data_IF_709456312341
#
_entry.id   IF_709456312341
#
_cell.length_a   1.000
_cell.length_b   1.000
_cell.length_c   1.000
_cell.angle_alpha   90.00
_cell.angle_beta   90.00
_cell.angle_gamma   90.00
#
_symmetry.space_group_name_H-M   'P 1'
#
loop_
_entity.id
_entity.type
_entity.pdbx_description
1 polymer ?
#
# COMPACT_ATOMS: atom_id res chain seq x y z
N UNK A 1 -14.53 -26.87 -14.08
CA UNK A 1 -13.05 -26.28 -12.99
C UNK A 1 -11.91 -26.49 -13.84
N UNK A 2 -11.80 -27.48 -14.08
CA UNK A 2 -10.66 -27.84 -15.06
C UNK A 2 -10.52 -27.17 -16.32
N UNK A 3 -11.59 -26.36 -17.59
CA UNK A 3 -11.55 -26.26 -18.62
C UNK A 3 -11.60 -24.45 -18.48
N UNK A 4 -11.85 -23.93 -17.19
CA UNK A 4 -11.75 -22.52 -17.20
C UNK A 4 -10.10 -22.46 -16.63
N UNK A 5 -9.50 -23.12 -16.06
CA UNK A 5 -8.25 -22.84 -15.74
C UNK A 5 -7.66 -23.24 -16.59
N UNK A 6 -7.52 -23.73 -17.39
CA UNK A 6 -7.09 -24.49 -18.45
C UNK A 6 -7.56 -23.14 -19.60
N UNK A 7 -8.53 -22.43 -19.77
CA UNK A 7 -8.45 -21.62 -21.16
C UNK A 7 -7.77 -19.76 -20.28
N UNK A 8 -7.80 -19.65 -18.75
CA UNK A 8 -7.08 -18.58 -18.29
C UNK A 8 -5.49 -19.08 -18.36
N UNK A 9 -5.13 -20.23 -18.13
CA UNK A 9 -3.47 -20.57 -18.35
C UNK A 9 -3.16 -20.49 -19.79
N UNK A 10 -4.12 -20.74 -20.53
CA UNK A 10 -3.84 -20.45 -22.16
C UNK A 10 -3.51 -19.22 -22.33
N UNK A 11 -4.53 -18.34 -21.94
CA UNK A 11 -4.83 -17.02 -22.41
C UNK A 11 -3.89 -16.44 -21.92
N UNK A 12 -3.21 -16.75 -20.77
CA UNK A 12 -1.94 -15.59 -20.33
C UNK A 12 -0.64 -16.50 -20.83
N UNK A 13 -0.98 -17.21 -21.27
CA UNK A 13 0.73 -17.75 -21.93
C UNK A 13 0.45 -17.07 -23.61
N UNK A 14 -0.91 -16.91 -24.36
CA UNK A 14 -0.60 -15.73 -25.38
C UNK A 14 -0.49 -14.19 -24.97
N UNK A 15 -1.19 -14.01 -24.10
CA UNK A 15 -1.23 -12.91 -23.98
C UNK A 15 0.37 -11.98 -23.37
N UNK A 16 0.90 -13.01 -22.77
CA UNK A 16 2.07 -12.43 -22.01
C UNK A 16 3.59 -12.28 -23.02
N UNK A 17 3.95 -13.36 -24.36
CA UNK A 17 4.86 -13.22 -25.04
C UNK A 17 3.84 -11.71 -26.37
N UNK A 18 2.91 -11.47 -26.15
CA UNK A 18 2.29 -10.20 -27.15
C UNK A 18 3.00 -9.04 -26.60
N UNK A 19 2.59 -8.66 -24.89
CA UNK A 19 3.34 -8.06 -23.97
C UNK A 19 4.37 -7.56 -24.39
N UNK A 20 4.94 -8.59 -23.67
CA UNK A 20 6.63 -8.54 -23.95
C UNK A 20 7.62 -8.25 -25.63
N UNK A 21 6.80 -8.40 -26.54
CA UNK A 21 7.19 -7.91 -27.84
C UNK A 21 6.41 -6.44 -28.20
N UNK A 22 5.52 -6.06 -27.72
CA UNK A 22 4.59 -4.26 -27.82
C UNK A 22 5.56 -3.72 -26.89
N UNK A 23 6.59 -4.12 -25.65
CA UNK A 23 6.92 -3.26 -24.70
C UNK A 23 8.87 -3.25 -25.58
N UNK A 24 9.39 -4.27 -26.49
CA UNK A 24 10.34 -4.41 -26.84
C UNK A 24 10.24 -4.04 -28.53
N UNK A 25 9.39 -3.56 -28.84
CA UNK A 25 9.01 -2.86 -29.85
C UNK A 25 9.15 -1.46 -30.00
N UNK A 26 8.45 -0.53 -28.28
CA UNK A 26 8.64 0.73 -28.65
C UNK A 26 10.14 1.09 -27.71
N UNK A 27 10.43 0.18 -27.09
CA UNK A 27 11.61 0.42 -26.45
C UNK A 27 12.81 -0.70 -26.96
N UNK A 28 13.54 -0.19 -28.58
CA UNK A 28 14.23 -1.11 -29.26
C UNK A 28 15.78 -1.70 -28.55
N UNK A 29 16.19 -1.02 -27.97
CA UNK A 29 17.15 -0.65 -27.38
C UNK A 29 17.43 0.02 -25.87
N UNK A 30 17.99 -0.40 -25.07
CA UNK A 30 18.47 0.49 -23.78
C UNK A 30 18.35 1.94 -23.50
N UNK A 31 17.94 2.43 -22.69
CA UNK A 31 18.02 4.34 -22.85
C UNK A 31 19.21 4.73 -22.62
N UNK A 32 19.90 5.47 -23.45
CA UNK A 32 21.05 6.16 -23.47
C UNK A 32 20.87 7.38 -22.44
N UNK A 33 22.05 8.07 -21.38
CA UNK A 33 22.19 8.93 -20.49
C UNK A 33 20.77 10.22 -20.85
N UNK A 34 20.91 10.72 -22.69
CA UNK A 34 19.90 11.58 -22.91
C UNK A 34 18.51 11.16 -23.48
N UNK A 35 17.97 9.97 -23.40
CA UNK A 35 16.93 9.53 -23.49
C UNK A 35 15.87 9.90 -22.28
N UNK A 36 14.75 10.53 -22.38
CA UNK A 36 13.67 10.75 -21.46
C UNK A 36 13.50 9.02 -20.48
N UNK A 37 13.03 9.68 -19.40
CA UNK A 37 12.40 8.73 -18.98
C UNK A 37 10.93 8.27 -19.16
N UNK A 38 10.69 6.96 -19.36
CA UNK A 38 9.03 6.29 -19.27
C UNK A 38 8.25 6.60 -18.40
N UNK A 39 8.77 7.84 -17.07
CA UNK A 39 7.68 7.15 -15.79
C UNK A 39 8.70 8.87 -15.19
N UNK A 40 7.75 9.64 -14.28
CA UNK A 40 8.40 10.85 -13.44
C UNK A 40 8.82 9.64 -12.28
N UNK A 41 10.15 10.51 -11.99
CA UNK A 41 11.24 10.13 -10.85
C UNK A 41 11.07 11.36 -9.53
N UNK A 42 10.77 10.10 -8.56
CA UNK A 42 10.17 10.94 -7.29
C UNK A 42 10.85 11.55 -6.82
N UNK A 43 11.17 13.12 -6.66
CA UNK A 43 12.68 13.85 -6.33
C UNK A 43 13.81 13.52 -7.23
N UNK A 44 14.42 13.99 -6.31
CA UNK A 44 16.42 13.98 -6.14
C UNK A 44 17.20 13.19 -6.30
N UNK A 45 16.95 12.72 -4.87
CA UNK A 45 17.96 11.76 -4.19
C UNK A 45 16.98 11.09 -3.46
N UNK A 46 17.92 9.32 -3.28
CA UNK A 46 17.03 8.35 -2.75
C UNK A 46 18.43 7.93 -1.42
N UNK A 47 17.80 7.63 -0.28
CA UNK A 47 18.35 6.66 0.72
C UNK A 47 18.57 5.17 -0.30
N UNK A 48 19.63 4.53 0.45
CA UNK A 48 19.79 3.22 -0.01
C UNK A 48 18.39 2.05 0.57
N UNK A 49 17.57 2.66 1.57
CA UNK A 49 16.86 2.20 1.81
C UNK A 49 15.22 1.99 1.15
N UNK A 50 14.96 3.86 0.58
CA UNK A 50 14.38 3.91 -0.31
C UNK A 50 13.83 3.25 -1.93
N UNK A 51 15.52 2.56 -2.40
CA UNK A 51 15.67 2.36 -3.11
C UNK A 51 14.67 0.96 -3.78
N UNK A 52 14.45 0.30 -3.25
CA UNK A 52 13.52 -0.94 -3.47
C UNK A 52 12.15 -0.70 -3.81
N UNK A 53 11.72 0.05 -3.18
CA UNK A 53 10.02 0.31 -2.68
C UNK A 53 9.75 1.82 -3.73
N UNK A 54 10.84 2.58 -4.27
CA UNK A 54 10.63 3.50 -5.25
C UNK A 54 10.45 2.79 -6.54
N UNK A 55 11.58 2.04 -6.54
CA UNK A 55 11.64 1.18 -8.07
C UNK A 55 10.60 0.20 -8.76
N UNK A 56 10.02 -0.63 -7.18
CA UNK A 56 8.50 -0.98 -7.42
C UNK A 56 7.65 -0.20 -7.92
N UNK A 57 7.84 1.22 -7.60
CA UNK A 57 6.78 1.57 -7.44
C UNK A 57 6.70 1.89 -9.16
N UNK A 58 7.61 2.21 -9.36
CA UNK A 58 7.82 3.13 -11.22
C UNK A 58 7.48 1.94 -11.89
N UNK A 59 7.89 0.37 -11.90
CA UNK A 59 7.89 -0.78 -12.62
C UNK A 59 6.42 -0.83 -12.75
N UNK A 60 5.58 -1.08 -11.46
CA UNK A 60 4.41 -1.43 -11.18
C UNK A 60 3.42 -0.11 -12.09
N UNK A 61 3.98 1.15 -11.95
CA UNK A 61 2.95 1.95 -12.15
C UNK A 61 3.11 2.29 -13.55
N UNK A 62 4.28 1.69 -14.40
CA UNK A 62 4.50 1.51 -15.95
C UNK A 62 3.93 0.28 -16.72
N UNK A 63 4.48 -0.83 -16.02
CA UNK A 63 3.78 -2.14 -16.76
C UNK A 63 2.39 -2.00 -16.43
N UNK A 64 1.99 -1.41 -15.42
CA UNK A 64 0.34 -1.43 -15.63
C UNK A 64 -0.49 -0.76 -16.00
N UNK A 65 0.32 1.03 -16.43
CA UNK A 65 0.06 1.93 -17.33
C UNK A 65 -0.20 1.18 -18.98
N UNK A 66 0.22 0.25 -19.02
CA UNK A 66 0.83 -0.78 -20.49
C UNK A 66 -0.06 -2.15 -20.88
N UNK A 67 -1.10 -1.95 -19.78
CA UNK A 67 -2.21 -3.23 -19.27
C UNK A 67 -1.48 -4.69 -19.39
N UNK A 68 -0.09 -4.36 -18.59
CA UNK A 68 0.58 -5.75 -18.12
C UNK A 68 -0.11 -6.43 -17.18
N UNK A 69 -0.51 -8.17 -16.85
CA UNK A 69 -1.02 -8.66 -16.55
C UNK A 69 -0.35 -8.82 -14.99
N UNK A 70 -1.14 -8.58 -13.71
CA UNK A 70 -0.69 -8.63 -12.55
C UNK A 70 0.56 -9.42 -12.34
N UNK A 71 0.14 -10.64 -12.53
CA UNK A 71 1.53 -11.63 -11.92
C UNK A 71 2.49 -11.58 -12.90
N UNK A 72 2.00 -10.95 -14.23
CA UNK A 72 3.88 -10.79 -14.97
C UNK A 72 4.61 -9.45 -14.48
N UNK A 73 3.76 -8.58 -14.26
CA UNK A 73 4.14 -6.99 -13.80
C UNK A 73 5.11 -7.29 -12.64
N UNK A 74 4.25 -8.16 -11.31
CA UNK A 74 4.75 -8.23 -10.37
C UNK A 74 6.17 -9.20 -10.31
N UNK A 75 6.03 -10.07 -11.17
CA UNK A 75 7.13 -11.18 -11.90
C UNK A 75 8.21 -10.45 -12.23
N UNK A 76 8.16 -9.19 -13.34
CA UNK A 76 8.97 -8.50 -14.15
C UNK A 76 9.78 -7.50 -13.18
N UNK A 77 9.08 -7.09 -12.61
CA UNK A 77 9.57 -5.94 -11.38
C UNK A 77 10.29 -6.25 -10.11
N UNK A 78 9.87 -7.59 -9.65
CA UNK A 78 10.73 -8.14 -8.71
C UNK A 78 12.40 -8.42 -9.17
N UNK A 79 12.05 -9.46 -10.43
CA UNK A 79 13.14 -9.97 -11.04
C UNK A 79 14.31 -8.42 -11.40
N UNK A 80 14.04 -7.56 -11.51
CA UNK A 80 14.44 -6.28 -12.50
C UNK A 80 14.84 -5.60 -11.26
N UNK A 81 14.66 -5.36 -10.16
CA UNK A 81 14.56 -4.72 -9.17
C UNK A 81 16.17 -5.87 -8.09
N UNK A 82 15.28 -7.09 -7.76
CA UNK A 82 16.58 -8.07 -7.48
C UNK A 82 17.69 -8.15 -8.00
N UNK A 83 17.99 -8.36 -9.49
CA UNK A 83 19.18 -8.11 -9.81
C UNK A 83 20.07 -6.99 -9.69
N UNK A 84 19.29 -5.81 -9.97
CA UNK A 84 19.95 -4.45 -9.67
C UNK A 84 20.38 -4.15 -8.22
N UNK A 85 19.68 -5.10 -7.22
CA UNK A 85 19.78 -4.52 -5.86
C UNK A 85 21.04 -5.61 -5.44
N UNK A 86 21.59 -6.89 -6.47
CA UNK A 86 22.74 -7.05 -6.28
C UNK A 86 23.88 -6.96 -6.61
N UNK A 87 23.62 -5.30 -7.35
CA UNK A 87 25.20 -4.72 -8.24
C UNK A 87 24.99 -3.72 -7.30
N UNK A 88 26.83 -3.37 -7.49
CA UNK A 88 26.89 -2.11 -6.76
C UNK A 88 26.29 -0.69 -7.35
N UNK A 89 26.05 -0.42 -6.11
CA UNK A 89 25.17 0.86 -6.31
C UNK A 89 25.87 2.63 -6.23
N UNK A 90 27.55 2.01 -5.40
CA UNK A 90 28.20 3.45 -5.50
C UNK A 90 28.37 4.60 -6.64
N UNK A 91 28.46 3.78 -7.95
CA UNK A 91 28.24 4.66 -8.83
C UNK A 91 26.97 6.11 -9.07
N UNK A 92 26.26 5.42 -8.24
CA UNK A 92 24.81 6.75 -7.88
C UNK A 92 25.18 7.53 -6.68
N UNK A 93 26.32 7.08 -5.68
CA UNK A 93 26.24 8.07 -4.70
C UNK A 93 26.25 9.46 -4.75
N UNK A 94 25.41 9.93 -4.27
CA UNK A 94 25.85 12.07 -4.30
C UNK A 94 26.44 12.24 -3.12
N UNK A 95 27.30 12.96 -3.18
CA UNK A 95 27.99 13.90 -2.25
C UNK A 95 27.28 14.55 -1.38
N UNK A 96 26.63 14.64 -0.02
CA UNK A 96 25.93 15.87 0.38
C UNK A 96 26.74 17.11 0.06
N UNK A 97 25.28 17.72 -0.78
CA UNK A 97 25.91 19.18 -0.72
C UNK A 97 26.31 19.93 0.66
N UNK A 98 27.09 20.64 0.13
CA UNK A 98 27.91 21.49 1.69
C UNK A 98 26.53 22.95 0.94
N UNK A 99 25.36 22.68 1.93
CA UNK A 99 24.54 23.72 1.91
C UNK A 99 24.74 24.19 3.40
N UNK A 100 25.58 25.29 3.79
CA UNK A 100 25.88 25.42 5.31
C UNK A 100 24.83 26.23 5.56
N UNK A 101 23.87 26.38 6.32
CA UNK A 101 23.71 27.12 8.10
C UNK A 101 23.29 26.55 8.88
N UNK A 102 23.91 26.66 9.84
CA UNK A 102 23.42 26.78 11.79
C UNK A 102 22.12 26.10 11.93
N UNK A 103 22.18 24.72 12.40
CA UNK A 103 21.63 24.31 13.88
C UNK A 103 22.65 23.11 14.71
N UNK A 104 23.21 23.90 15.75
CA UNK A 104 23.90 23.09 16.44
C UNK A 104 23.20 22.24 17.14
N UNK A 105 22.89 21.03 17.03
CA UNK A 105 22.65 19.38 17.64
C UNK A 105 23.05 18.45 17.47
N UNK A 106 24.50 18.46 17.74
CA UNK A 106 24.82 17.03 17.02
C UNK A 106 24.05 15.62 17.87
N UNK A 107 23.29 15.01 17.33
CA UNK A 107 23.54 13.38 17.25
C UNK A 107 24.31 12.77 16.25
N UNK A 108 24.81 12.12 16.46
CA UNK A 108 26.40 11.20 15.77
C UNK A 108 25.33 10.33 15.47
N UNK A 109 25.22 10.44 14.14
CA UNK A 109 23.84 9.23 13.31
C UNK A 109 24.74 9.33 12.23
N UNK A 110 24.98 8.05 11.39
CA UNK A 110 25.98 7.44 10.27
C UNK A 110 24.96 8.40 9.46
N UNK A 111 26.02 8.89 8.51
CA UNK A 111 26.03 9.34 7.11
C UNK A 111 24.63 8.48 6.10
N UNK A 112 23.45 9.03 5.82
CA UNK A 112 22.56 8.63 5.00
C UNK A 112 23.29 8.58 3.29
N UNK A 113 23.64 6.95 2.96
CA UNK A 113 24.20 7.01 1.85
C UNK A 113 22.65 7.34 0.71
N UNK A 114 23.01 8.75 -0.32
CA UNK A 114 22.12 9.25 -0.78
C UNK A 114 22.67 9.00 -2.28
N UNK A 115 21.68 8.55 -3.17
CA UNK A 115 21.67 8.00 -4.09
C UNK A 115 21.14 9.10 -5.47
N UNK A 116 21.74 9.12 -6.48
CA UNK A 116 20.78 9.61 -7.82
C UNK A 116 19.76 9.23 -8.10
N UNK A 117 18.86 9.64 -7.77
CA UNK A 117 17.20 9.50 -7.84
C UNK A 117 17.05 9.00 -9.46
N UNK A 118 17.65 9.90 -10.40
CA UNK A 118 17.74 9.97 -12.18
C UNK A 118 18.14 8.80 -12.87
N UNK A 119 19.70 8.96 -12.17
CA UNK A 119 20.59 7.99 -12.55
C UNK A 119 20.32 6.29 -12.27
N UNK A 120 19.86 6.46 -11.02
CA UNK A 120 19.22 4.70 -10.77
C UNK A 120 17.87 4.76 -10.97
N UNK A 121 16.96 5.36 -11.36
CA UNK A 121 15.64 5.11 -12.48
C UNK A 121 15.94 4.78 -13.41
N UNK A 122 17.02 5.15 -14.30
CA UNK A 122 17.18 4.96 -15.68
C UNK A 122 18.17 3.66 -15.80
N UNK A 123 18.95 3.44 -15.26
CA UNK A 123 19.86 2.49 -14.85
C UNK A 123 18.62 0.94 -14.48
N UNK A 124 17.65 1.45 -13.79
CA UNK A 124 16.66 0.60 -13.51
C UNK A 124 15.99 0.21 -14.64
N UNK A 125 15.49 1.16 -15.43
CA UNK A 125 14.54 0.80 -16.76
C UNK A 125 14.96 -0.12 -17.75
N UNK A 126 16.90 -0.18 -17.69
CA UNK A 126 17.69 -0.60 -18.74
C UNK A 126 17.54 -1.82 -18.36
N UNK A 127 17.59 -2.47 -16.83
CA UNK A 127 17.58 -3.58 -15.98
C UNK A 127 16.11 -4.42 -16.73
N UNK A 128 15.28 -3.55 -15.99
CA UNK A 128 13.29 -3.97 -16.85
C UNK A 128 13.45 -4.33 -18.08
N UNK A 129 14.23 -3.61 -18.94
CA UNK A 129 14.02 -4.08 -20.48
C UNK A 129 14.92 -5.09 -20.82
N UNK A 130 16.17 -5.22 -20.25
CA UNK A 130 17.09 -6.73 -20.12
C UNK A 130 15.85 -7.88 -19.96
N UNK A 131 15.25 -7.66 -18.51
CA UNK A 131 14.50 -8.68 -17.73
C UNK A 131 13.72 -9.18 -19.00
N UNK A 132 13.16 -8.27 -19.48
CA UNK A 132 11.66 -7.91 -20.78
C UNK A 132 12.09 -8.95 -21.88
N UNK A 133 13.52 -8.67 -22.27
CA UNK A 133 14.36 -9.34 -23.48
C UNK A 133 14.62 -10.65 -23.01
N UNK A 134 15.43 -10.99 -21.87
CA UNK A 134 15.33 -12.39 -21.63
C UNK A 134 14.15 -13.46 -21.68
N UNK A 135 13.07 -12.84 -21.03
CA UNK A 135 11.49 -13.36 -21.05
C UNK A 135 10.97 -13.87 -22.39
N UNK A 136 11.32 -12.67 -23.26
CA UNK A 136 11.00 -12.85 -24.02
C UNK A 136 10.90 -14.43 -25.07
N UNK A 137 12.26 -14.78 -24.86
CA UNK A 137 12.89 -16.47 -25.59
C UNK A 137 12.12 -17.47 -24.40
N UNK A 138 11.95 -17.25 -23.23
CA UNK A 138 11.52 -18.02 -21.84
C UNK A 138 10.98 -17.36 -21.01
N UNK A 139 9.14 -17.46 -20.77
CA UNK A 139 8.82 -17.09 -19.77
C UNK A 139 9.10 -18.04 -18.28
N UNK A 140 9.86 -17.79 -17.61
CA UNK A 140 9.95 -18.83 -16.23
C UNK A 140 8.51 -18.98 -15.71
N UNK A 141 7.90 -20.22 -15.06
CA UNK A 141 6.84 -20.58 -14.78
C UNK A 141 6.26 -19.90 -13.53
N UNK A 142 7.14 -19.49 -12.87
CA UNK A 142 6.63 -18.63 -11.59
C UNK A 142 6.08 -17.39 -11.96
N UNK A 143 5.98 -16.99 -13.21
CA UNK A 143 5.28 -15.60 -13.77
C UNK A 143 4.38 -15.98 -14.43
N UNK A 144 3.73 -17.28 -14.45
CA UNK A 144 3.23 -17.98 -15.22
C UNK A 144 1.46 -17.89 -14.69
N UNK A 145 1.26 -17.92 -13.44
CA UNK A 145 0.08 -18.12 -12.85
C UNK A 145 0.43 -18.19 -11.15
N UNK A 146 -0.41 -17.38 -10.25
CA UNK A 146 -0.78 -17.00 -8.84
C UNK A 146 -1.81 -18.29 -8.80
N UNK A 147 -1.35 -18.65 -7.47
CA UNK A 147 -1.69 -19.35 -6.73
C UNK A 147 -3.47 -19.59 -6.74
N UNK A 148 -3.92 -18.44 -6.21
CA UNK A 148 -5.26 -17.81 -6.17
C UNK A 148 -5.33 -16.57 -6.56
N UNK A 149 -6.94 -16.47 -7.22
CA UNK A 149 -7.09 -15.09 -7.57
C UNK A 149 -7.82 -14.28 -6.70
N UNK A 150 -7.82 -13.02 -6.28
CA UNK A 150 -8.76 -12.29 -5.80
C UNK A 150 -9.51 -11.17 -6.72
N UNK A 151 -10.48 -10.97 -6.12
CA UNK A 151 -11.51 -10.11 -6.82
C UNK A 151 -11.64 -8.94 -5.99
N UNK A 152 -10.71 -7.62 -6.93
CA UNK A 152 -10.77 -6.61 -5.78
C UNK A 152 -11.30 -5.75 -6.76
N UNK A 153 -11.83 -4.41 -6.21
CA UNK A 153 -12.58 -3.14 -5.96
C UNK A 153 -12.04 -2.18 -5.55
N UNK A 154 -11.52 -1.02 -6.51
CA UNK A 154 -10.88 0.07 -6.04
C UNK A 154 -11.48 1.29 -6.85
N UNK A 155 -11.88 1.88 -5.47
CA UNK A 155 -12.41 3.91 -5.89
C UNK A 155 -11.67 4.81 -5.03
N UNK A 156 -11.20 5.55 -5.70
CA UNK A 156 -10.43 7.28 -4.74
C UNK A 156 -11.04 8.39 -5.79
N UNK A 157 -11.44 9.12 -5.46
CA UNK A 157 -11.90 10.40 -5.67
C UNK A 157 -11.31 11.20 -4.48
N UNK A 158 -11.02 12.52 -5.61
CA UNK A 158 -10.68 13.69 -4.16
C UNK A 158 -11.44 14.97 -3.81
N UNK A 159 -12.94 14.68 -4.11
CA UNK A 159 -13.93 15.33 -4.36
C UNK A 159 -13.83 16.62 -4.03
N UNK A 160 -14.62 17.53 -3.03
CA UNK A 160 -14.27 18.92 -2.87
C UNK A 160 -13.10 19.12 -2.39
N UNK A 161 -12.19 18.27 -1.86
CA UNK A 161 -10.77 18.73 -1.04
C UNK A 161 -9.76 19.39 -2.51
N UNK A 162 -9.21 20.38 -1.68
CA UNK A 162 -8.28 20.94 -2.63
C UNK A 162 -7.18 19.73 -3.48
N UNK A 163 -6.44 19.07 -2.63
CA UNK A 163 -5.31 18.14 -3.02
C UNK A 163 -6.12 16.42 -3.08
N UNK A 164 -5.63 15.26 -3.78
CA UNK A 164 -5.85 14.26 -3.27
C UNK A 164 -4.83 13.75 -2.38
N UNK A 165 -4.99 13.72 -1.02
CA UNK A 165 -4.04 13.11 -0.40
C UNK A 165 -4.24 12.03 0.10
N UNK A 166 -4.91 10.93 -0.22
CA UNK A 166 -5.20 9.63 0.06
C UNK A 166 -4.07 9.30 -0.57
N UNK A 167 -3.98 7.48 -0.51
CA UNK A 167 -3.64 7.03 -1.22
C UNK A 167 -4.08 4.99 -0.75
N UNK A 168 -3.86 4.61 -1.71
CA UNK A 168 -3.96 3.11 -1.89
C UNK A 168 -2.97 2.12 -2.11
N UNK A 169 -3.16 1.20 -1.63
CA UNK A 169 -2.19 0.07 -2.32
C UNK A 169 -3.02 -1.44 -2.80
N UNK A 170 -3.22 -1.67 -3.72
CA UNK A 170 -3.54 -3.32 -3.90
C UNK A 170 -2.69 -4.20 -4.85
N UNK A 171 -2.29 -5.70 -4.09
CA UNK A 171 -1.03 -6.48 -4.18
C UNK A 171 -1.50 -7.56 -4.35
N UNK A 172 -2.23 -8.17 -4.99
CA UNK A 172 -3.18 -9.51 -4.98
C UNK A 172 -1.87 -10.37 -5.63
N UNK A 173 -0.78 -10.35 -5.99
CA UNK A 173 0.49 -10.82 -6.33
C UNK A 173 1.94 -10.58 -5.11
N UNK A 174 1.48 -10.74 -4.06
CA UNK A 174 2.39 -9.79 -2.97
C UNK A 174 3.62 -10.82 -3.42
N UNK A 175 3.66 -12.29 -2.93
CA UNK A 175 4.36 -12.90 -2.97
C UNK A 175 5.34 -13.32 -4.06
N UNK A 176 4.67 -13.01 -5.59
CA UNK A 176 5.34 -13.07 -6.69
C UNK A 176 6.12 -11.56 -6.71
N UNK A 177 5.88 -10.42 -6.35
CA UNK A 177 6.20 -9.07 -6.00
C UNK A 177 7.55 -9.18 -5.20
N UNK A 178 7.33 -9.61 -4.52
CA UNK A 178 8.76 -9.78 -3.35
C UNK A 178 9.53 -11.17 -3.47
N UNK A 179 9.35 -12.05 -4.23
CA UNK A 179 10.17 -13.36 -4.51
C UNK A 179 9.69 -14.26 -3.51
N UNK A 180 8.94 -14.16 -2.25
CA UNK A 180 8.54 -14.77 -1.28
C UNK A 180 8.09 -16.63 -1.88
N UNK A 181 9.07 -17.73 -1.63
CA UNK A 181 8.65 -18.88 -2.11
C UNK A 181 8.27 -19.93 -1.15
N UNK A 182 8.02 -19.36 0.24
CA UNK A 182 7.28 -20.10 0.63
C UNK A 182 5.87 -20.47 0.78
N UNK A 183 4.81 -21.45 1.37
CA UNK A 183 3.66 -22.24 0.40
C UNK A 183 2.63 -21.19 1.03
N UNK A 184 2.68 -20.43 1.79
CA UNK A 184 1.73 -19.51 2.13
C UNK A 184 1.63 -18.33 1.30
N UNK A 185 0.37 -18.47 0.60
CA UNK A 185 0.02 -17.19 -0.75
C UNK A 185 -0.33 -16.07 0.08
N UNK A 186 0.22 -15.18 -0.23
CA UNK A 186 -0.21 -13.75 0.51
C UNK A 186 -0.90 -12.49 -0.74
N UNK A 187 -1.59 -11.30 -0.31
CA UNK A 187 -2.24 -10.56 -0.77
C UNK A 187 -2.25 -9.34 0.23
N UNK A 188 -2.11 -8.05 -0.23
CA UNK A 188 -1.34 -6.81 0.77
C UNK A 188 -2.43 -6.37 0.38
N UNK A 189 -3.35 -5.23 0.83
CA UNK A 189 -3.81 -4.05 0.76
C UNK A 189 -3.64 -3.52 1.78
N UNK A 190 -3.72 -1.89 1.28
CA UNK A 190 -3.60 -1.11 2.32
C UNK A 190 -4.51 0.60 1.85
N UNK A 191 -4.98 1.85 2.68
CA UNK A 191 -5.31 2.55 3.10
C UNK A 191 -4.45 3.93 3.94
N UNK A 192 -4.15 4.87 2.78
CA UNK A 192 -3.43 6.21 3.49
C UNK A 192 -3.91 7.35 3.84
N UNK A 193 -4.73 8.10 4.56
CA UNK A 193 -5.38 9.24 4.35
C UNK A 193 -4.13 10.17 4.82
N UNK A 194 -3.67 11.26 3.94
CA UNK A 194 -3.03 12.15 4.06
C UNK A 194 -3.31 13.53 4.66
N UNK A 195 -2.54 13.94 5.99
CA UNK A 195 -2.73 15.59 6.32
C UNK A 195 -1.91 16.33 6.24
N UNK A 196 -1.79 17.54 6.08
CA UNK A 196 -0.66 18.17 5.93
C UNK A 196 0.26 18.25 4.68
N UNK A 197 -0.02 17.54 3.93
CA UNK A 197 0.08 16.72 2.75
C UNK A 197 0.40 15.53 2.53
N UNK A 198 0.75 15.42 0.96
CA UNK A 198 0.32 13.94 0.60
C UNK A 198 1.67 13.21 0.50
N UNK A 199 2.66 13.52 1.42
CA UNK A 199 4.26 12.74 0.91
C UNK A 199 4.47 11.75 2.40
N UNK A 200 3.30 11.90 3.45
CA UNK A 200 3.46 11.10 4.21
C UNK A 200 2.53 9.76 3.90
N UNK A 201 1.74 9.96 2.91
CA UNK A 201 0.45 9.30 2.17
C UNK A 201 1.44 8.10 1.33
N UNK A 202 1.75 8.69 0.53
CA UNK A 202 2.86 8.86 -0.93
C UNK A 202 3.92 7.63 -0.05
N UNK A 203 4.58 8.01 0.57
CA UNK A 203 5.68 7.16 1.52
C UNK A 203 5.28 5.91 1.87
N UNK A 204 4.05 5.52 2.88
CA UNK A 204 3.60 4.64 3.37
C UNK A 204 2.99 3.51 2.16
N UNK A 205 2.05 4.14 1.27
CA UNK A 205 1.98 3.65 0.57
C UNK A 205 3.09 2.68 -0.45
N UNK A 206 4.29 3.57 -0.67
CA UNK A 206 5.31 3.19 -1.06
C UNK A 206 6.07 2.19 -0.33
N UNK A 207 6.67 2.45 1.06
CA UNK A 207 7.22 1.52 1.88
C UNK A 207 6.50 0.72 2.72
N UNK A 208 5.74 1.16 3.15
CA UNK A 208 5.29 -0.17 4.46
C UNK A 208 4.84 -1.68 3.94
N UNK A 209 4.53 -1.68 2.64
CA UNK A 209 3.91 -3.33 1.74
C UNK A 209 6.13 -3.84 1.75
N UNK A 210 6.96 -3.34 1.50
CA UNK A 210 7.93 -3.77 0.95
C UNK A 210 8.77 -4.14 2.37
N UNK A 211 8.47 -3.46 3.22
CA UNK A 211 9.50 -3.21 4.58
C UNK A 211 9.00 -4.67 5.65
N UNK A 212 7.41 -4.89 5.06
CA UNK A 212 6.69 -5.67 5.38
C UNK A 212 7.09 -7.30 4.99
N UNK A 213 7.50 -7.11 3.69
CA UNK A 213 7.92 -8.42 2.88
C UNK A 213 8.89 -9.07 3.26
N UNK A 214 10.35 -8.18 3.88
CA UNK A 214 11.66 -8.30 4.43
C UNK A 214 11.52 -8.59 6.06
N UNK A 215 10.60 -9.00 6.59
CA UNK A 215 10.46 -9.01 8.17
C UNK A 215 11.03 -10.77 8.00
N UNK A 216 11.73 -10.79 9.21
CA UNK A 216 12.22 -12.03 8.86
C UNK A 216 10.80 -13.07 9.66
N UNK A 217 10.05 -12.26 10.50
CA UNK A 217 8.75 -13.10 11.09
C UNK A 217 7.50 -13.07 10.56
N UNK A 218 7.80 -12.40 8.94
CA UNK A 218 6.86 -12.42 8.02
C UNK A 218 5.99 -14.07 7.73
N UNK A 219 6.73 -15.12 8.15
CA UNK A 219 6.20 -16.35 7.63
C UNK A 219 5.82 -16.89 9.11
N UNK A 220 5.81 -16.31 10.12
CA UNK A 220 5.61 -16.96 11.60
C UNK A 220 4.67 -15.93 12.93
N UNK A 221 4.63 -14.68 12.21
CA UNK A 221 4.33 -13.87 13.07
C UNK A 221 4.33 -12.84 12.33
N UNK A 222 3.07 -12.99 10.68
CA UNK A 222 2.72 -11.25 9.95
C UNK A 222 2.31 -10.71 10.79
N UNK A 223 1.89 -10.51 11.46
CA UNK A 223 1.63 -9.31 12.89
C UNK A 223 2.30 -8.67 13.81
N UNK A 224 3.54 -9.36 14.07
CA UNK A 224 4.65 -8.39 14.36
C UNK A 224 5.25 -8.18 12.91
N UNK A 225 5.86 -8.80 11.66
CA UNK A 225 6.28 -8.13 10.65
C UNK A 225 5.47 -7.12 9.94
N UNK A 226 3.97 -6.67 10.04
CA UNK A 226 3.39 -6.00 9.70
C UNK A 226 3.75 -4.84 10.81
N UNK A 227 4.03 -4.85 12.22
CA UNK A 227 4.16 -3.65 13.26
C UNK A 227 5.53 -3.53 13.08
N UNK A 228 6.42 -4.15 12.67
CA UNK A 228 7.65 -3.57 12.22
C UNK A 228 7.70 -2.82 11.33
N UNK A 229 7.12 -3.12 9.80
CA UNK A 229 6.84 -2.40 8.97
C UNK A 229 6.89 -1.15 8.92
N UNK A 230 5.86 -1.24 9.36
CA UNK A 230 5.04 0.45 10.32
C UNK A 230 6.01 1.10 10.67
N UNK A 231 6.91 0.59 11.92
CA UNK A 231 7.72 1.15 12.74
C UNK A 231 9.11 1.85 11.56
N UNK A 232 8.95 0.54 10.88
CA UNK A 232 10.83 1.03 10.43
C UNK A 232 10.07 2.39 9.02
N UNK A 233 8.99 2.35 8.34
CA UNK A 233 8.46 2.91 7.43
C UNK A 233 8.32 4.49 8.21
N UNK A 234 7.92 4.78 9.26
CA UNK A 234 7.92 6.04 10.20
C UNK A 234 9.54 6.50 10.37
N UNK A 235 10.31 5.66 10.58
CA UNK A 235 11.81 6.05 10.57
C UNK A 235 11.97 6.42 9.61
N UNK A 236 12.20 5.62 8.65
CA UNK A 236 12.48 6.12 7.52
C UNK A 236 12.23 7.42 6.74
N UNK A 237 10.63 7.66 6.89
CA UNK A 237 9.97 9.04 6.35
C UNK A 237 10.29 9.86 7.22
N UNK A 238 10.82 9.63 8.89
CA UNK A 238 11.47 10.82 9.84
C UNK A 238 12.59 11.14 9.21
N UNK A 239 13.25 10.47 8.50
CA UNK A 239 14.56 10.88 7.88
C UNK A 239 14.56 12.09 6.76
N UNK A 240 13.35 10.92 5.57
CA UNK A 240 12.96 11.71 4.38
C UNK A 240 12.86 13.27 5.00
N UNK A 241 11.67 13.38 5.84
CA UNK A 241 10.88 14.58 6.22
C UNK A 241 11.99 15.75 7.11
N UNK A 242 12.92 15.16 7.46
CA UNK A 242 13.82 16.27 7.62
C UNK A 242 15.04 16.66 6.99
N UNK A 243 15.40 15.81 5.68
CA UNK A 243 16.10 15.97 4.74
C UNK A 243 15.69 16.79 3.86
N UNK A 244 13.90 16.71 3.88
CA UNK A 244 13.26 17.22 2.71
C UNK A 244 12.55 18.77 2.78
N UNK A 245 12.49 19.09 4.49
CA UNK A 245 11.58 19.77 5.18
C UNK A 245 10.16 19.43 5.06
N UNK A 246 9.45 18.19 5.29
CA UNK A 246 7.84 17.66 4.98
C UNK A 246 7.67 17.94 6.26
N UNK A 247 6.11 18.37 6.41
CA UNK A 247 5.33 18.16 7.86
C UNK A 247 4.08 18.11 7.41
N UNK A 248 4.10 16.76 6.30
CA UNK A 248 2.86 15.90 6.24
C UNK A 248 2.67 14.65 7.14
N UNK A 249 1.93 14.38 7.11
CA UNK A 249 1.77 12.85 7.96
C UNK A 249 0.38 11.97 7.58
N UNK A 250 0.26 11.12 7.93
CA UNK A 250 -0.89 9.99 7.69
C UNK A 250 -1.44 9.01 8.61
N UNK A 251 -2.43 8.67 8.22
CA UNK A 251 -3.07 7.10 8.82
C UNK A 251 -2.61 6.22 7.86
N UNK A 252 -3.07 5.09 8.55
CA UNK A 252 -3.11 3.97 7.80
C UNK A 252 -3.90 2.53 8.37
N UNK A 253 -4.15 1.82 6.94
CA UNK A 253 -4.78 0.72 7.40
C UNK A 253 -4.17 -0.34 6.54
N UNK A 254 -4.20 -1.41 7.41
CA UNK A 254 -3.38 -2.46 5.92
C UNK A 254 -4.33 -3.75 6.25
N UNK A 255 -4.30 -4.75 5.15
CA UNK A 255 -4.68 -5.86 5.42
C UNK A 255 -4.10 -6.68 4.57
N UNK A 256 -3.35 -7.88 5.42
CA UNK A 256 -2.40 -8.59 4.59
C UNK A 256 -3.17 -10.18 4.72
N UNK A 257 -3.28 -10.38 3.48
CA UNK A 257 -4.14 -12.07 3.57
C UNK A 257 -2.91 -13.14 3.32
N UNK A 258 -2.66 -13.80 4.51
CA UNK A 258 -1.67 -15.04 4.48
C UNK A 258 -2.44 -16.62 4.92
N UNK A 259 -2.25 -17.10 3.75
CA UNK A 259 -3.06 -18.51 3.31
C UNK A 259 -5.02 -17.95 3.66
N UNK A 260 -5.11 -18.26 4.76
CA UNK A 260 -6.86 -18.42 5.27
C UNK A 260 -6.85 -17.44 6.61
N UNK A 261 -5.84 -16.44 6.97
CA UNK A 261 -5.62 -15.82 7.69
C UNK A 261 -5.68 -14.18 7.59
N UNK A 262 -6.42 -13.53 7.84
CA UNK A 262 -6.82 -11.77 7.93
C UNK A 262 -5.69 -11.15 8.81
N UNK A 263 -4.87 -10.56 8.75
CA UNK A 263 -4.11 -9.94 9.39
C UNK A 263 -3.95 -8.09 9.15
N UNK A 264 -4.69 -7.86 10.43
CA UNK A 264 -4.92 -6.22 9.64
C UNK A 264 -3.76 -5.28 11.15
N UNK A 265 -3.15 -4.27 10.39
CA UNK A 265 -2.53 -3.34 11.28
C UNK A 265 -2.77 -1.82 10.77
N UNK A 266 -3.14 -1.01 11.65
CA UNK A 266 -3.73 0.41 11.66
C UNK A 266 -3.25 1.60 12.29
N UNK A 267 -2.94 2.65 12.03
CA UNK A 267 -2.89 3.97 12.88
C UNK A 267 -3.61 5.35 12.30
N UNK A 268 -4.20 5.94 13.33
CA UNK A 268 -5.31 6.60 13.01
C UNK A 268 -6.64 6.13 12.99
N UNK A 269 -7.68 6.77 12.11
CA UNK A 269 -8.89 6.67 12.04
C UNK A 269 -9.46 6.25 10.74
N UNK A 270 -8.57 5.49 9.90
CA UNK A 270 -8.98 4.90 8.77
C UNK A 270 -9.08 3.75 8.98
N UNK A 271 -10.35 3.01 8.37
CA UNK A 271 -11.18 1.77 9.02
C UNK A 271 -10.58 0.29 7.88
N UNK A 272 -11.38 -0.55 8.35
CA UNK A 272 -11.16 -1.71 7.64
C UNK A 272 -12.54 -2.70 8.40
N UNK A 273 -13.68 -2.94 7.64
CA UNK A 273 -14.43 -3.70 7.88
C UNK A 273 -14.46 -5.13 7.11
N UNK A 274 -15.28 -6.23 7.66
CA UNK A 274 -15.21 -7.67 7.18
C UNK A 274 -16.39 -7.63 7.34
N UNK A 275 -17.08 -8.01 5.94
CA UNK A 275 -18.23 -8.96 5.96
C UNK A 275 -18.65 -9.96 5.17
N UNK A 276 -19.02 -11.10 6.46
CA UNK A 276 -19.22 -12.44 6.44
C UNK A 276 -20.11 -12.47 6.25
N UNK A 277 -21.07 -13.37 5.89
CA UNK A 277 -22.61 -14.13 5.68
C UNK A 277 -23.49 -13.05 5.58
N UNK A 278 -23.44 -11.49 4.51
CA UNK A 278 -23.96 -10.42 4.65
C UNK A 278 -23.94 -9.77 5.93
N UNK A 279 -23.34 -10.19 7.38
CA UNK A 279 -23.38 -9.23 8.84
C UNK A 279 -21.68 -8.56 8.53
N UNK A 280 -21.65 -7.13 8.99
CA UNK A 280 -20.69 -6.92 9.23
C UNK A 280 -19.98 -7.37 10.81
N UNK A 281 -18.74 -7.47 10.54
CA UNK A 281 -17.65 -7.86 11.12
C UNK A 281 -16.51 -6.68 12.01
N UNK A 282 -16.88 -6.32 13.14
CA UNK A 282 -15.96 -5.39 13.56
C UNK A 282 -14.95 -5.51 13.92
N UNK A 283 -13.35 -5.02 12.87
CA UNK A 283 -11.88 -5.66 13.14
C UNK A 283 -11.20 -4.94 14.16
N UNK A 284 -11.56 -3.37 13.78
CA UNK A 284 -10.46 -2.79 14.63
C UNK A 284 -11.35 -1.83 15.10
N UNK A 285 -10.96 -0.84 16.20
CA UNK A 285 -11.14 0.30 16.86
C UNK A 285 -10.40 1.50 16.12
N UNK A 286 -10.77 2.36 15.50
CA UNK A 286 -10.39 3.97 15.42
C UNK A 286 -9.67 4.70 16.35
N UNK A 287 -8.27 5.06 16.43
CA UNK A 287 -7.04 5.71 17.07
C UNK A 287 -7.45 6.97 16.86
N UNK A 288 -8.59 7.49 17.64
CA UNK A 288 -9.09 8.87 18.25
C UNK A 288 -8.85 9.36 19.73
N UNK A 289 -8.64 11.05 19.57
CA UNK A 289 -8.62 11.41 20.67
C UNK A 289 -9.35 11.34 21.97
N UNK A 290 -10.56 11.22 22.05
CA UNK A 290 -11.52 11.04 22.91
C UNK A 290 -11.62 9.84 23.63
N UNK A 291 -10.81 8.40 22.91
CA UNK A 291 -10.88 6.69 23.09
C UNK A 291 -10.04 7.30 24.43
N UNK A 292 -10.34 6.47 25.61
CA UNK A 292 -10.36 6.49 27.06
C UNK A 292 -9.24 6.44 26.96
N UNK A 293 -8.46 5.14 26.35
CA UNK A 293 -6.94 4.84 26.50
C UNK A 293 -5.80 5.81 25.77
N UNK A 294 -6.36 5.80 24.66
CA UNK A 294 -5.46 7.18 23.66
C UNK A 294 -5.82 8.83 24.39
N UNK A 295 -6.46 8.91 24.84
CA UNK A 295 -6.92 10.58 25.92
C UNK A 295 -5.72 10.33 27.01
N UNK A 296 -5.98 9.10 27.81
CA UNK A 296 -4.64 8.23 28.92
C UNK A 296 -3.15 8.74 28.25
N UNK A 297 -2.70 7.97 27.51
CA UNK A 297 -2.04 7.87 27.14
C UNK A 297 -1.07 9.20 26.31
N UNK A 298 -2.04 10.40 25.67
CA UNK A 298 -1.62 11.28 25.10
C UNK A 298 -1.17 12.12 26.47
N UNK A 299 -2.00 12.55 27.62
CA UNK A 299 -1.58 13.04 28.87
C UNK A 299 -0.38 12.20 29.67
N UNK A 300 -0.61 11.24 29.82
CA UNK A 300 0.94 10.40 30.28
C UNK A 300 2.12 10.90 29.33
N UNK A 301 2.33 10.92 28.34
CA UNK A 301 2.96 11.90 27.48
C UNK A 301 3.21 13.21 27.23
N UNK A 302 2.34 14.28 28.42
CA UNK A 302 2.48 15.40 28.43
C UNK A 302 2.05 16.12 27.34
N UNK A 303 1.00 15.74 26.54
CA UNK A 303 0.27 16.02 25.92
C UNK A 303 -1.21 16.85 26.63
N UNK A 304 -2.23 16.63 25.60
CA UNK A 304 -3.63 17.23 26.00
C UNK A 304 -5.03 16.86 24.87
N UNK A 305 -5.89 16.20 25.54
CA UNK A 305 -7.02 16.33 24.24
C UNK A 305 -8.04 17.89 24.84
N UNK A 306 -8.12 18.37 23.15
CA UNK A 306 -8.96 19.84 23.58
C UNK A 306 -10.71 19.21 22.37
N UNK A 307 -11.67 19.80 22.53
CA UNK A 307 -12.16 19.70 21.98
C UNK A 307 -12.57 20.95 21.29
N UNK A 308 -12.48 21.51 19.34
CA UNK A 308 -12.93 22.16 18.91
C UNK A 308 -13.15 22.05 17.56
N UNK A 309 -14.21 21.60 17.92
CA UNK A 309 -15.57 21.39 16.53
C UNK A 309 -15.10 20.00 16.44
N UNK A 310 -14.32 19.42 16.59
CA UNK A 310 -13.96 17.98 16.49
C UNK A 310 -13.06 17.82 17.70
N UNK A 311 -12.98 16.47 18.65
CA UNK A 311 -11.80 15.78 19.62
C UNK A 311 -10.22 16.17 18.66
N UNK A 312 -8.83 16.72 19.41
CA UNK A 312 -7.86 16.81 18.94
C UNK A 312 -6.96 16.75 19.93
N UNK A 313 -5.58 16.44 19.79
CA UNK A 313 -4.40 16.16 20.13
C UNK A 313 -3.53 17.38 20.32
N UNK A 314 -3.24 18.22 21.21
CA UNK A 314 -2.94 18.99 21.30
C UNK A 314 -3.65 20.26 20.33
N UNK A 315 -5.10 20.22 20.40
CA UNK A 315 -5.51 21.42 19.56
C UNK A 315 -5.75 21.35 18.03
N UNK A 316 -4.94 20.49 17.16
CA UNK A 316 -4.52 20.37 15.97
C UNK A 316 -5.19 19.16 15.48
N UNK A 317 -4.65 17.98 16.17
CA UNK A 317 -4.84 16.40 14.57
C UNK A 317 -5.60 15.69 15.71
N UNK A 318 -6.72 15.68 14.74
CA UNK A 318 -8.14 14.96 14.97
C UNK A 318 -8.11 13.32 15.32
N UNK A 319 -6.73 12.95 15.10
CA UNK A 319 -6.11 11.23 15.15
C UNK A 319 -5.33 11.21 16.42
N UNK A 320 -5.24 9.89 17.46
CA UNK A 320 -3.82 10.18 18.08
C UNK A 320 -3.04 9.41 17.96
N UNK A 321 -3.18 8.69 16.36
CA UNK A 321 -1.77 7.74 15.53
C UNK A 321 -1.47 8.44 14.68
N UNK A 322 -0.61 8.65 14.12
CA UNK A 322 0.03 8.50 12.89
C UNK A 322 1.43 8.63 12.40
N UNK A 323 1.66 7.98 10.70
CA UNK A 323 2.99 8.39 10.39
C UNK A 323 3.23 9.41 10.44
N UNK A 324 4.71 9.85 10.68
CA UNK A 324 5.79 11.44 10.70
C UNK A 324 5.07 12.07 11.85
N UNK A 325 4.39 11.70 13.01
CA UNK A 325 4.07 12.86 14.01
C UNK A 325 5.60 12.70 14.57
N UNK A 326 5.76 13.84 13.99
CA UNK A 326 7.50 14.05 14.72
C UNK A 326 6.62 15.07 16.08
N UNK A 327 7.58 14.79 17.15
CA UNK A 327 7.38 16.02 18.75
C UNK A 327 7.13 16.96 18.76
N UNK A 328 8.38 17.30 17.49
CA UNK A 328 8.30 18.64 18.06
C UNK A 328 7.73 19.55 16.52
N UNK A 329 7.00 19.00 16.13
CA UNK A 329 5.99 19.77 15.50
C UNK A 329 4.44 19.80 16.57
N UNK A 330 4.14 18.32 16.75
CA UNK A 330 2.92 17.92 17.15
C UNK A 330 3.08 17.85 18.50
N UNK A 331 4.03 17.83 19.03
CA UNK A 331 4.27 17.24 20.76
C UNK A 331 4.39 15.41 20.85
N UNK A 332 5.17 15.32 21.34
CA UNK A 332 5.64 13.84 22.24
C UNK A 332 4.89 12.78 21.88
N UNK A 333 3.43 13.17 22.40
CA UNK A 333 2.20 12.30 22.68
C UNK A 333 1.68 11.66 21.67
N UNK A 334 2.19 12.30 20.14
CA UNK A 334 1.21 11.59 19.20
C UNK A 334 2.11 10.46 18.25
N UNK A 335 3.27 10.25 18.84
CA UNK A 335 4.37 8.62 18.61
C UNK A 335 3.66 7.44 19.16
N UNK A 336 3.48 6.60 18.60
CA UNK A 336 3.03 5.29 18.58
C UNK A 336 3.74 4.46 19.70
N UNK A 337 3.11 3.51 20.37
CA UNK A 337 2.98 2.25 20.42
C UNK A 337 2.09 1.50 19.63
N UNK A 338 2.53 1.17 18.13
CA UNK A 338 1.56 0.43 17.22
C UNK A 338 0.69 -0.62 17.73
N UNK A 339 -0.20 -0.06 17.64
CA UNK A 339 -1.45 -1.51 17.79
C UNK A 339 -1.39 -2.28 16.91
N UNK A 340 -1.00 -3.50 16.73
CA UNK A 340 -1.04 -4.63 16.09
C UNK A 340 -2.18 -5.73 17.08
N UNK A 341 -2.95 -5.85 16.27
CA UNK A 341 -3.51 -7.43 15.86
C UNK A 341 -5.01 -7.45 16.31
N UNK A 342 -5.42 -7.76 14.94
CA UNK A 342 -6.78 -9.06 15.19
C UNK A 342 -6.88 -9.71 14.16
N UNK A 343 -6.41 -11.13 14.58
CA UNK A 343 -6.28 -12.28 13.47
C UNK A 343 -7.48 -12.68 13.43
N UNK A 344 -8.26 -13.13 11.90
CA UNK A 344 -9.17 -13.68 11.84
C UNK A 344 -9.27 -14.67 10.80
N UNK A 345 -9.54 -15.76 11.04
CA UNK A 345 -9.55 -16.88 10.41
C UNK A 345 -10.62 -16.77 9.33
N UNK A 346 -10.42 -16.98 7.61
CA UNK A 346 -11.26 -16.58 6.74
C UNK A 346 -11.93 -18.71 6.69
N UNK A 347 -13.36 -18.67 6.79
CA UNK A 347 -14.01 -19.41 6.51
C UNK A 347 -13.48 -20.44 5.62
N UNK A 348 -13.23 -21.91 5.34
CA UNK A 348 -13.10 -22.17 4.42
C UNK A 348 -14.59 -22.71 3.76
N UNK A 349 -14.72 -22.42 2.32
CA UNK A 349 -15.49 -22.69 1.19
C UNK A 349 -17.03 -22.91 1.67
N UNK A 350 -17.75 -22.07 2.12
CA UNK A 350 -18.95 -22.56 2.63
C UNK A 350 -19.60 -22.85 0.98
N UNK A 351 -20.03 -24.10 0.72
CA UNK A 351 -21.35 -24.45 0.25
C UNK A 351 -22.33 -23.69 -0.20
N UNK A 352 -22.41 -23.35 -1.64
CA UNK A 352 -23.54 -22.45 -1.97
C UNK A 352 -25.03 -22.89 -2.00
N UNK A 353 -25.76 -21.97 -0.46
CA UNK A 353 -27.25 -22.39 -0.87
C UNK A 353 -28.03 -22.24 -2.12
N UNK A 354 -28.81 -23.12 -2.49
CA UNK A 354 -29.40 -22.51 -3.68
C UNK A 354 -30.57 -20.99 -3.06
N UNK A 355 -29.82 -20.07 -4.59
CA UNK A 355 -30.45 -18.55 -4.53
C UNK A 355 -32.26 -18.34 -3.92
N UNK A 356 -32.49 -18.28 -2.65
CA UNK A 356 -34.02 -17.13 -2.68
C UNK A 356 -33.43 -15.51 -3.29
N UNK A 357 -34.70 -15.42 -4.26
CA UNK A 357 -34.50 -13.92 -5.19
C UNK A 357 -34.70 -12.75 -4.23
N UNK A 358 -33.89 -11.80 -4.08
CA UNK A 358 -33.89 -10.88 -3.71
C UNK A 358 -34.21 -9.42 -4.67
N UNK A 359 -35.64 -8.61 -4.25
CA UNK A 359 -35.97 -7.51 -5.20
C UNK A 359 -35.20 -6.22 -4.28
N UNK A 360 -33.79 -6.11 -5.41
CA UNK A 360 -33.02 -4.45 -5.40
C UNK A 360 -32.25 -4.32 -6.48
N UNK A 361 -33.20 -4.28 -7.89
CA UNK A 361 -32.33 -3.45 -8.87
C UNK A 361 -32.37 -2.08 -8.94
N UNK A 362 -30.89 -1.50 -8.30
CA UNK A 362 -30.96 -0.69 -8.66
C UNK A 362 -29.36 0.54 -7.56
N UNK A 363 -28.69 0.82 -8.33
CA UNK A 363 -26.72 0.74 -7.91
C UNK A 363 -25.91 0.08 -7.35
N UNK A 364 -25.97 -1.26 -8.30
CA UNK A 364 -24.80 -2.19 -8.40
C UNK A 364 -25.05 -3.05 -9.64
N UNK A 365 -23.89 -3.00 -10.92
CA UNK A 365 -23.71 -3.64 -12.35
C UNK A 365 -24.30 -4.97 -12.01
N UNK A 366 -25.01 -6.01 -12.77
CA UNK A 366 -25.31 -7.03 -12.27
C UNK A 366 -24.81 -8.70 -12.01
N UNK A 367 -24.00 -8.99 -10.92
CA UNK A 367 -23.72 -10.53 -10.79
C UNK A 367 -23.51 -10.54 -9.38
N UNK A 368 -24.65 -11.36 -9.04
CA UNK A 368 -24.32 -12.25 -7.69
C UNK A 368 -24.01 -11.49 -6.56
N UNK A 369 -24.89 -11.63 -5.30
CA UNK A 369 -24.96 -11.54 -3.97
C UNK A 369 -24.46 -12.86 -3.60
N UNK A 370 -22.97 -13.12 -3.23
CA UNK A 370 -21.87 -13.54 -2.22
C UNK A 370 -21.48 -13.32 -1.13
N UNK A 371 -21.30 -13.76 -0.30
CA UNK A 371 -21.99 -13.95 1.35
C UNK A 371 -20.47 -13.40 1.61
N UNK A 372 -19.39 -13.40 1.85
CA UNK A 372 -18.36 -13.01 2.81
C UNK A 372 -17.08 -11.51 1.40
N UNK A 373 -16.71 -10.67 1.87
CA UNK A 373 -15.99 -9.88 1.47
C UNK A 373 -15.32 -8.77 2.60
N UNK A 374 -14.21 -8.27 1.98
CA UNK A 374 -13.43 -7.18 3.37
C UNK A 374 -13.43 -5.61 2.59
N UNK A 375 -14.11 -4.58 3.28
CA UNK A 375 -14.06 -3.60 2.57
C UNK A 375 -13.28 -2.56 4.00
N UNK A 376 -12.62 -1.26 2.87
CA UNK A 376 -11.91 -0.28 3.75
C UNK A 376 -12.53 0.93 3.36
N UNK A 377 -13.50 1.61 4.32
CA UNK A 377 -13.74 3.19 4.98
C UNK A 377 -12.98 4.07 5.49
N UNK A 378 -12.64 5.16 4.36
CA UNK A 378 -12.10 6.31 4.42
C UNK A 378 -13.51 7.45 5.39
N UNK A 379 -12.43 7.93 6.24
CA UNK A 379 -13.86 8.59 7.33
C UNK A 379 -14.73 9.31 7.05
N UNK A 380 -16.21 9.13 7.52
CA UNK A 380 -17.56 9.73 7.04
C UNK A 380 -18.47 9.15 7.63
N UNK A 381 -19.26 10.00 8.38
CA UNK A 381 -20.31 9.00 9.69
C UNK A 381 -21.15 7.60 8.45
N UNK A 382 -20.46 6.44 9.50
CA UNK A 382 -21.23 5.26 9.07
C UNK A 382 -22.80 5.18 9.45
N UNK A 383 -23.67 5.78 8.21
CA UNK A 383 -24.65 5.61 8.57
C UNK A 383 -25.15 3.95 7.53
N UNK A 384 -25.53 2.93 8.57
CA UNK A 384 -26.13 1.64 8.05
C UNK A 384 -27.18 2.15 7.30
N UNK A 385 -27.38 1.94 5.79
CA UNK A 385 -28.65 2.26 5.73
C UNK A 385 -29.87 1.21 5.15
N UNK A 386 -30.66 1.25 6.12
CA UNK A 386 -32.11 0.45 6.90
C UNK A 386 -32.85 0.41 5.15
N UNK A 387 -33.19 -0.33 4.64
CA UNK A 387 -34.62 -0.39 3.87
C UNK A 387 -35.29 0.91 4.03
N UNK A 388 -35.57 1.67 2.85
CA UNK A 388 -36.86 2.37 3.16
C UNK A 388 -36.57 4.10 3.77
N UNK A 389 -35.23 4.22 4.16
CA UNK A 389 -34.75 5.82 4.33
C UNK A 389 -34.82 6.63 3.45
N UNK A 390 -35.30 8.18 3.50
CA UNK A 390 -35.81 8.77 2.38
C UNK A 390 -33.88 9.61 2.40
N UNK A 391 -33.62 9.49 1.05
CA UNK A 391 -32.02 10.34 0.69
C UNK A 391 -32.27 11.32 1.87
N UNK A 392 -30.63 11.45 2.36
CA UNK A 392 -30.74 12.57 3.23
C UNK A 392 -30.78 14.13 2.39
N UNK A 393 -31.09 15.47 2.68
CA UNK A 393 -31.27 16.53 1.86
C UNK A 393 -29.65 17.00 1.75
N UNK A 394 -29.77 17.52 0.69
CA UNK A 394 -27.91 18.26 0.61
C UNK A 394 -27.52 19.11 2.16
N UNK A 395 -26.60 18.16 2.71
CA UNK A 395 -25.17 18.50 3.78
C UNK A 395 -24.22 17.26 4.12
N UNK A 396 -24.65 15.89 3.77
CA UNK A 396 -23.61 15.23 4.47
C UNK A 396 -23.03 14.93 3.67
N UNK A 397 -21.59 14.92 4.72
CA UNK A 397 -20.06 13.98 4.03
C UNK A 397 -19.69 12.82 3.53
N UNK A 398 -19.07 12.85 2.77
CA UNK A 398 -19.12 11.19 2.11
C UNK A 398 -18.58 10.44 2.27
N UNK A 399 -18.44 9.26 2.55
CA UNK A 399 -18.11 7.84 2.86
C UNK A 399 -17.41 7.25 1.64
N UNK A 400 -15.97 6.74 1.97
CA UNK A 400 -15.17 6.00 1.05
C UNK A 400 -15.37 4.91 1.25
N UNK A 401 -15.25 3.51 0.12
CA UNK A 401 -15.01 1.67 0.70
C UNK A 401 -14.06 1.29 -0.71
N UNK A 402 -13.35 0.27 0.00
CA UNK A 402 -12.92 -0.43 -1.04
C UNK A 402 -13.58 -1.41 -0.96
N UNK A 403 -13.73 -2.64 -1.84
CA UNK A 403 -13.92 -4.53 -1.48
C UNK A 403 -13.21 -5.47 -1.89
N UNK A 404 -12.52 -6.38 -1.15
CA UNK A 404 -12.21 -7.52 -1.86
C UNK A 404 -13.03 -8.91 -1.31
N UNK A 405 -13.01 -9.31 -2.62
CA UNK A 405 -13.99 -10.52 -2.10
C UNK A 405 -13.21 -12.19 -2.29
N UNK A 406 -13.49 -12.78 -1.33
CA UNK A 406 -12.78 -13.87 -0.90
C UNK A 406 -13.71 -15.01 -1.88
N UNK A 407 -13.71 -15.06 -3.34
CA UNK A 407 -14.24 -16.44 -4.09
C UNK A 407 -13.22 -17.76 -4.46
N UNK A 408 -13.24 -18.81 -3.83
CA UNK A 408 -12.64 -20.10 -4.41
C UNK A 408 -13.70 -20.30 -5.10
N UNK A 409 -12.86 -20.17 -6.48
CA UNK A 409 -14.15 -20.43 -7.27
C UNK A 409 -13.44 -22.24 -7.91
#
# INVERSE_FOLDING_TARGET
MAFRASQQSSQMAEETPSFLDALLRDFPAPLNPESPLPWKVPGTVLSQEEVEGELIELAMGFLSSRNALPPLASSLAHEAVSQLLQTDLSEFRKLPRQEVEDNEEEEEKTPVTLLDAKGLARRFFNQLWEVCSQWQKQVPLAARAPQRQWLVSIHAIRNTRRKMEDRHVCLPTFNQLFGLSDPVDRAYFAVFDGHGGVDAARYAAVHVHANAAHQPELPTDPAGALKEAFRRTDEMFLWKAKRERLQSGSTGVCALIAGKTLHIAWLGDSQVILVQQGQVVKLMEPHKPERQDEKERIEALGGFVSHMDCWRVNGTLAVSRAIASQASVWGSAAAPPLQVLRNCSLPAGASVPPASVCPCQTCCLPYSPSPCGLCFPVSGHTRVWRPGAQAPSQGERSSRWFCVRDEVV
#
